data_IF_322128173399
#
_entry.id   IF_322128173399
#
_cell.length_a   1.000
_cell.length_b   1.000
_cell.length_c   1.000
_cell.angle_alpha   90.00
_cell.angle_beta   90.00
_cell.angle_gamma   90.00
#
_symmetry.space_group_name_H-M   'P 1'
#
loop_
_entity.id
_entity.type
_entity.pdbx_description
1 polymer ?
#
# COMPACT_ATOMS: atom_id res chain seq x y z
N UNK A 1 9.96 -36.53 -17.67
CA UNK A 1 10.90 -36.04 -16.06
C UNK A 1 9.47 -35.06 -15.77
N UNK A 2 9.25 -33.94 -16.94
CA UNK A 2 9.27 -32.66 -16.45
C UNK A 2 7.98 -32.86 -15.83
N UNK A 3 6.94 -33.35 -15.98
CA UNK A 3 5.75 -33.84 -15.27
C UNK A 3 5.83 -33.92 -14.17
N UNK A 4 6.63 -35.22 -13.62
CA UNK A 4 6.91 -36.16 -12.65
C UNK A 4 7.42 -34.65 -11.71
N UNK A 5 8.75 -33.60 -12.10
CA UNK A 5 9.00 -32.72 -11.41
C UNK A 5 8.15 -31.86 -10.45
N UNK A 6 6.85 -31.58 -11.83
CA UNK A 6 6.04 -30.59 -11.46
C UNK A 6 4.65 -30.79 -10.32
N UNK A 7 4.78 -32.37 -10.61
CA UNK A 7 3.61 -33.30 -9.99
C UNK A 7 3.93 -33.44 -8.23
N UNK A 8 5.68 -33.59 -8.26
CA UNK A 8 6.13 -33.52 -7.11
C UNK A 8 5.70 -32.20 -6.38
N UNK A 9 6.45 -30.77 -6.63
CA UNK A 9 6.60 -29.47 -6.27
C UNK A 9 5.23 -29.53 -5.84
N UNK A 10 3.91 -29.59 -7.00
CA UNK A 10 2.30 -29.57 -6.36
C UNK A 10 2.32 -30.25 -4.89
N UNK A 11 2.65 -31.77 -5.06
CA UNK A 11 2.53 -32.47 -3.93
C UNK A 11 3.12 -32.04 -2.20
N UNK A 12 3.92 -31.80 -2.57
CA UNK A 12 5.36 -30.80 -1.53
C UNK A 12 4.76 -29.44 -1.05
N UNK A 13 4.27 -29.11 -1.99
CA UNK A 13 3.70 -27.57 -1.25
C UNK A 13 1.97 -27.86 -0.99
N UNK A 14 1.43 -29.02 -0.93
CA UNK A 14 -0.24 -29.03 -0.53
C UNK A 14 -0.56 -28.32 0.61
N UNK A 15 0.75 -28.39 1.42
CA UNK A 15 0.27 -27.65 3.13
C UNK A 15 0.51 -26.47 3.18
N UNK A 16 0.97 -25.69 1.97
CA UNK A 16 1.81 -24.21 2.09
C UNK A 16 0.62 -23.28 1.61
N UNK A 17 0.71 -22.06 2.52
CA UNK A 17 -0.25 -20.99 2.35
C UNK A 17 -0.32 -19.90 1.20
N UNK A 18 -1.58 -20.02 1.01
CA UNK A 18 -1.15 -18.88 -0.67
C UNK A 18 -0.60 -20.24 -2.01
N UNK A 19 -0.67 -21.46 -2.25
CA UNK A 19 0.31 -21.97 -2.70
C UNK A 19 -0.41 -22.09 -4.07
N UNK A 20 -0.08 -22.08 -5.21
CA UNK A 20 -0.61 -21.87 -6.37
C UNK A 20 -0.21 -23.79 -7.60
N UNK A 21 -0.71 -24.72 -7.61
CA UNK A 21 -0.40 -25.66 -8.56
C UNK A 21 -0.18 -25.48 -9.63
N UNK A 22 0.77 -26.11 -10.27
CA UNK A 22 1.44 -25.69 -11.81
C UNK A 22 1.00 -26.93 -12.84
N UNK A 23 0.93 -26.52 -13.97
CA UNK A 23 0.26 -28.13 -14.77
C UNK A 23 1.45 -27.43 -16.05
N UNK A 24 1.49 -28.82 -16.64
CA UNK A 24 2.14 -28.46 -17.74
C UNK A 24 1.82 -29.06 -18.78
N UNK A 25 1.96 -28.42 -19.66
CA UNK A 25 1.16 -28.84 -21.33
C UNK A 25 2.56 -28.91 -22.17
N UNK A 26 1.56 -30.20 -22.92
CA UNK A 26 3.16 -30.92 -24.00
C UNK A 26 2.35 -30.43 -25.44
N UNK A 27 3.08 -30.40 -26.17
CA UNK A 27 2.85 -30.30 -27.87
C UNK A 27 3.86 -31.11 -28.51
N UNK A 28 3.04 -31.58 -29.53
CA UNK A 28 3.69 -32.60 -30.53
C UNK A 28 4.89 -31.53 -31.32
N UNK A 29 6.05 -32.14 -31.62
CA UNK A 29 7.51 -31.34 -32.37
C UNK A 29 7.32 -31.11 -34.08
N UNK A 30 7.38 -32.35 -34.62
CA UNK A 30 7.20 -32.19 -36.11
C UNK A 30 6.81 -34.23 -36.30
N UNK A 31 6.07 -33.98 -37.80
CA UNK A 31 5.84 -35.41 -38.46
C UNK A 31 7.20 -35.25 -39.40
N UNK A 32 7.46 -36.49 -39.63
CA UNK A 32 7.60 -36.77 -40.16
C UNK A 32 7.32 -37.83 -41.52
N UNK A 33 6.78 -36.83 -42.80
CA UNK A 33 6.16 -37.54 -43.99
C UNK A 33 6.87 -38.62 -44.56
N UNK A 34 6.36 -39.95 -44.67
CA UNK A 34 6.98 -40.88 -45.53
C UNK A 34 6.75 -41.01 -46.59
N UNK A 35 4.99 -40.16 -46.95
CA UNK A 35 4.16 -40.05 -48.26
C UNK A 35 3.32 -39.09 -48.26
N UNK A 36 3.44 -38.23 -48.94
CA UNK A 36 2.49 -37.04 -49.07
C UNK A 36 1.02 -38.04 -49.99
N UNK A 37 -0.15 -37.21 -48.99
CA UNK A 37 -1.13 -37.44 -49.91
C UNK A 37 -1.53 -37.34 -51.04
N UNK A 38 -2.45 -37.81 -51.50
CA UNK A 38 -2.44 -37.85 -52.99
C UNK A 38 -4.42 -37.46 -53.49
N UNK A 39 -4.65 -36.58 -53.77
CA UNK A 39 -5.81 -36.60 -53.98
C UNK A 39 -6.62 -37.45 -55.59
N UNK A 40 -8.05 -38.06 -55.27
CA UNK A 40 -8.51 -38.60 -55.99
C UNK A 40 -8.70 -38.02 -57.37
N UNK A 41 -8.55 -39.01 -58.32
CA UNK A 41 -8.83 -38.68 -59.75
C UNK A 41 -9.58 -39.87 -60.46
N UNK A 42 -10.37 -39.43 -61.51
CA UNK A 42 -11.37 -40.00 -62.10
C UNK A 42 -11.08 -42.14 -61.70
N UNK A 43 -10.40 -42.46 -61.68
CA UNK A 43 -10.00 -43.96 -62.48
C UNK A 43 -9.29 -44.34 -60.97
N UNK A 44 -9.24 -43.56 -59.71
CA UNK A 44 -8.15 -44.13 -58.60
C UNK A 44 -8.73 -42.89 -57.43
N UNK A 45 -9.10 -43.78 -56.05
CA UNK A 45 -9.10 -43.40 -54.75
C UNK A 45 -7.83 -42.29 -54.34
N UNK A 46 -8.43 -41.96 -53.54
CA UNK A 46 -7.54 -40.62 -52.83
C UNK A 46 -6.17 -41.47 -51.93
N UNK A 47 -5.07 -41.03 -51.64
CA UNK A 47 -4.45 -41.82 -51.02
C UNK A 47 -3.95 -40.85 -49.76
N UNK A 48 -4.28 -41.17 -48.25
CA UNK A 48 -3.76 -40.37 -47.22
C UNK A 48 -1.91 -40.19 -47.18
N UNK A 49 -1.91 -39.04 -46.37
CA UNK A 49 -0.24 -39.01 -46.41
C UNK A 49 0.25 -39.72 -45.17
N UNK A 50 1.12 -40.83 -45.26
CA UNK A 50 1.63 -41.23 -44.10
C UNK A 50 2.74 -40.55 -43.30
N UNK A 51 2.60 -40.60 -42.00
CA UNK A 51 3.02 -39.56 -41.33
C UNK A 51 3.49 -39.71 -39.95
N UNK A 52 5.11 -40.29 -39.24
CA UNK A 52 5.08 -40.46 -38.20
C UNK A 52 5.57 -39.30 -37.15
N UNK A 53 5.24 -39.20 -36.17
CA UNK A 53 5.88 -38.26 -35.13
C UNK A 53 7.00 -38.52 -34.65
N UNK A 54 7.71 -37.63 -34.17
CA UNK A 54 9.01 -37.55 -33.86
C UNK A 54 9.27 -37.55 -32.18
N UNK A 55 8.18 -36.70 -31.86
CA UNK A 55 8.06 -37.04 -30.15
C UNK A 55 6.79 -35.68 -29.60
N UNK A 56 7.52 -35.28 -27.89
CA UNK A 56 6.96 -34.14 -27.59
C UNK A 56 7.63 -33.12 -26.74
N UNK A 57 7.30 -32.17 -26.98
CA UNK A 57 8.07 -31.13 -25.92
C UNK A 57 7.03 -30.64 -25.03
N UNK A 58 7.69 -29.96 -23.88
CA UNK A 58 7.32 -29.15 -22.91
C UNK A 58 6.76 -27.64 -23.63
N UNK A 59 5.82 -27.63 -23.81
CA UNK A 59 4.74 -25.97 -24.63
C UNK A 59 5.07 -25.39 -23.59
N UNK A 60 3.92 -25.57 -22.26
CA UNK A 60 4.16 -24.27 -20.97
C UNK A 60 4.32 -25.12 -19.78
N UNK A 61 4.37 -24.58 -18.85
CA UNK A 61 4.29 -24.82 -17.45
C UNK A 61 3.29 -23.57 -16.91
N UNK A 62 2.27 -23.58 -16.66
CA UNK A 62 1.27 -22.57 -16.02
C UNK A 62 0.74 -22.67 -14.94
N UNK A 63 0.50 -21.59 -14.15
CA UNK A 63 0.12 -21.75 -12.80
C UNK A 63 -1.31 -21.45 -12.69
N UNK A 64 -1.82 -22.29 -11.88
CA UNK A 64 -3.55 -21.95 -11.98
C UNK A 64 -3.68 -20.89 -10.58
N UNK A 65 -4.26 -20.19 -10.88
CA UNK A 65 -4.47 -19.14 -9.62
C UNK A 65 -6.24 -19.03 -9.67
N UNK A 66 -6.73 -19.87 -9.34
CA UNK A 66 -7.79 -20.46 -8.76
C UNK A 66 -7.79 -20.78 -7.34
N UNK A 67 -9.00 -20.21 -6.38
CA UNK A 67 -9.46 -20.06 -4.81
C UNK A 67 -8.65 -21.72 -4.45
N UNK A 68 -8.02 -21.49 -3.42
CA UNK A 68 -7.46 -22.86 -2.86
C UNK A 68 -8.93 -22.95 -1.60
N UNK A 69 -8.10 -24.06 -0.85
CA UNK A 69 -9.12 -24.16 0.41
C UNK A 69 -8.81 -23.28 1.77
N UNK A 70 -9.89 -22.70 2.32
CA UNK A 70 -10.16 -21.80 2.86
C UNK A 70 -10.01 -22.49 4.88
N UNK A 71 -9.01 -21.99 5.40
CA UNK A 71 -8.01 -22.79 6.45
C UNK A 71 -8.85 -21.81 7.64
N UNK A 72 -9.69 -21.44 8.98
CA UNK A 72 -10.02 -21.05 9.68
C UNK A 72 -9.13 -20.89 10.76
N UNK A 73 -8.77 -19.86 11.35
CA UNK A 73 -7.62 -19.92 11.85
C UNK A 73 -7.97 -19.16 13.25
N UNK A 74 -8.77 -17.95 12.95
CA UNK A 74 -9.36 -17.01 14.38
C UNK A 74 -8.39 -15.71 14.63
N UNK A 75 -7.38 -15.84 14.14
CA UNK A 75 -6.18 -15.06 13.91
C UNK A 75 -6.47 -13.86 13.19
N UNK A 76 -6.82 -12.04 14.01
CA UNK A 76 -7.44 -11.69 12.75
C UNK A 76 -6.68 -11.06 11.66
N UNK A 77 -5.47 -11.02 11.42
CA UNK A 77 -4.32 -10.56 10.91
C UNK A 77 -4.29 -11.65 10.12
N UNK A 78 -4.78 -12.69 9.74
CA UNK A 78 -4.77 -13.65 9.12
C UNK A 78 -5.73 -13.08 7.79
N UNK A 79 -5.73 -13.45 6.54
CA UNK A 79 -6.24 -12.66 5.41
C UNK A 79 -6.41 -13.93 4.73
N UNK A 80 -7.31 -13.88 4.13
CA UNK A 80 -7.74 -14.64 2.72
C UNK A 80 -8.78 -14.03 1.76
N UNK A 81 -8.05 -13.72 0.56
CA UNK A 81 -8.94 -12.73 -0.67
C UNK A 81 -9.82 -13.92 -1.36
N UNK A 82 -10.89 -13.22 -1.47
CA UNK A 82 -12.05 -13.68 -1.91
C UNK A 82 -12.32 -13.42 -3.29
N UNK A 83 -11.16 -13.41 -4.20
CA UNK A 83 -11.08 -12.83 -6.11
C UNK A 83 -10.08 -13.22 -6.27
N UNK A 84 -9.64 -12.64 -7.77
CA UNK A 84 -8.52 -12.80 -8.16
C UNK A 84 -7.34 -11.80 -8.07
N UNK A 85 -7.56 -10.80 -7.37
CA UNK A 85 -6.25 -9.94 -7.14
C UNK A 85 -4.66 -10.64 -5.65
N UNK A 86 -4.64 -9.74 -5.97
CA UNK A 86 -3.28 -10.32 -4.91
C UNK A 86 -2.88 -9.31 -4.06
N UNK A 87 -2.48 -9.40 -2.53
CA UNK A 87 -1.53 -9.31 -1.51
C UNK A 87 -0.45 -7.90 -2.11
N UNK A 88 -0.11 -6.59 -2.19
CA UNK A 88 0.79 -6.29 -2.35
C UNK A 88 2.15 -6.12 -1.41
N UNK A 89 3.33 -6.49 -1.37
CA UNK A 89 4.11 -6.86 -0.57
C UNK A 89 5.58 -5.73 -0.84
N UNK A 90 6.20 -4.96 -0.06
CA UNK A 90 7.37 -4.81 -0.61
C UNK A 90 8.53 -5.38 -0.10
N UNK A 91 9.57 -5.88 -0.70
CA UNK A 91 10.70 -6.72 -0.07
C UNK A 91 12.02 -5.76 0.28
N UNK A 92 12.60 -6.28 1.33
CA UNK A 92 14.01 -5.26 1.94
C UNK A 92 15.00 -4.63 0.81
N UNK A 93 14.91 -4.63 -0.76
CA UNK A 93 15.31 -3.79 -1.74
C UNK A 93 14.72 -3.23 -2.32
N UNK A 94 13.47 -2.69 -1.30
CA UNK A 94 12.34 -2.04 -2.23
C UNK A 94 11.72 -2.24 -3.61
N UNK A 95 11.48 -3.86 -3.47
CA UNK A 95 11.00 -4.10 -4.98
C UNK A 95 9.14 -4.94 -4.49
N UNK A 96 8.28 -3.93 -5.43
CA UNK A 96 7.05 -4.77 -4.82
C UNK A 96 6.40 -5.90 -5.98
N UNK A 97 6.30 -6.58 -4.94
CA UNK A 97 5.99 -8.54 -5.12
C UNK A 97 4.84 -8.41 -4.67
N UNK A 98 4.20 -9.64 -5.03
CA UNK A 98 2.53 -10.14 -5.28
C UNK A 98 2.54 -11.54 -4.97
N UNK A 99 1.46 -11.57 -3.41
CA UNK A 99 1.18 -12.84 -2.47
C UNK A 99 -0.27 -12.80 -2.52
N UNK A 100 -0.43 -14.24 -2.65
CA UNK A 100 -2.02 -14.87 -1.81
C UNK A 100 -1.72 -15.40 -0.58
N UNK A 101 -0.43 -15.64 -0.17
CA UNK A 101 -0.03 -15.58 1.44
C UNK A 101 -0.47 -14.60 2.26
N UNK A 102 -1.56 -15.05 3.06
CA UNK A 102 -2.54 -14.04 3.89
C UNK A 102 -2.11 -14.03 5.57
N UNK A 103 -1.12 -14.86 5.76
CA UNK A 103 -0.86 -14.98 6.92
C UNK A 103 0.24 -13.79 7.13
N UNK A 104 -0.14 -12.95 8.46
CA UNK A 104 0.77 -11.24 8.40
C UNK A 104 0.89 -11.39 9.78
N UNK A 105 1.74 -10.77 10.16
CA UNK A 105 2.07 -10.59 11.42
C UNK A 105 2.48 -8.61 11.80
N UNK A 106 1.93 -8.62 13.01
CA UNK A 106 3.25 -6.93 13.27
C UNK A 106 4.57 -7.35 14.18
N UNK A 107 5.10 -6.67 13.09
CA UNK A 107 6.89 -6.53 14.47
C UNK A 107 6.58 -5.63 15.00
N UNK A 108 7.71 -5.51 15.61
CA UNK A 108 8.34 -4.40 17.03
C UNK A 108 7.88 -2.83 16.49
N UNK A 109 7.97 -2.11 15.18
CA UNK A 109 7.76 -1.01 14.61
C UNK A 109 6.69 -0.91 14.82
N UNK A 110 5.47 -2.03 14.09
CA UNK A 110 4.40 -1.50 13.95
C UNK A 110 3.58 -1.70 12.67
N UNK A 111 4.93 -2.57 11.72
CA UNK A 111 4.60 -2.63 10.14
C UNK A 111 4.34 -4.26 10.06
N UNK A 112 2.77 -4.14 9.47
CA UNK A 112 2.44 -5.81 9.25
C UNK A 112 3.53 -6.47 7.82
N UNK A 113 3.91 -7.26 8.21
CA UNK A 113 4.92 -8.39 7.87
C UNK A 113 4.60 -9.44 7.59
N UNK A 114 5.03 -10.50 6.18
CA UNK A 114 4.56 -11.58 6.28
C UNK A 114 5.82 -12.46 6.65
N UNK A 115 5.50 -13.93 6.62
CA UNK A 115 6.58 -14.51 7.77
C UNK A 115 7.69 -14.62 6.91
N UNK A 116 7.83 -13.70 5.80
CA UNK A 116 9.77 -13.80 5.11
C UNK A 116 9.88 -12.28 5.71
N UNK A 117 9.73 -11.54 6.30
CA UNK A 117 9.91 -10.15 6.64
C UNK A 117 9.62 -8.63 5.38
N UNK A 118 8.87 -9.40 4.85
CA UNK A 118 7.93 -8.35 3.52
C UNK A 118 6.67 -7.97 4.17
N UNK A 119 6.91 -5.93 3.77
CA UNK A 119 6.28 -5.24 4.37
C UNK A 119 4.88 -5.12 3.55
N UNK A 120 3.93 -5.42 4.06
CA UNK A 120 2.09 -5.37 3.17
C UNK A 120 2.38 -3.89 3.39
N UNK A 121 2.03 -3.19 1.80
CA UNK A 121 1.66 -2.32 1.04
C UNK A 121 -0.15 -1.36 1.56
N UNK A 122 -0.21 -0.35 1.91
CA UNK A 122 -1.35 0.18 2.25
C UNK A 122 -1.75 1.52 0.35
N UNK A 123 -2.57 1.75 0.33
CA UNK A 123 -3.62 2.73 -0.34
C UNK A 123 -4.40 3.26 0.19
N UNK A 124 -4.39 4.77 -0.34
CA UNK A 124 -5.22 5.90 0.15
C UNK A 124 -6.37 5.94 -1.52
N UNK A 125 -5.71 5.38 -2.58
CA UNK A 125 -6.83 4.84 -4.15
C UNK A 125 -8.02 4.23 -3.91
N UNK A 126 -8.92 3.83 -4.28
CA UNK A 126 -9.55 3.60 -4.86
C UNK A 126 -9.46 2.77 -6.13
N UNK A 127 -8.60 3.20 -7.18
CA UNK A 127 -8.18 2.34 -8.01
C UNK A 127 -6.96 3.31 -8.89
N UNK A 128 -6.04 2.90 -9.13
CA UNK A 128 -4.96 3.34 -9.66
C UNK A 128 -3.95 2.44 -10.76
N UNK A 129 -3.00 2.74 -11.47
CA UNK A 129 -2.03 2.15 -12.38
C UNK A 129 -0.42 1.88 -11.67
N UNK A 130 -0.37 3.24 -10.68
CA UNK A 130 0.42 3.07 -10.01
C UNK A 130 0.40 2.67 -8.72
N UNK A 131 1.57 1.93 -8.11
CA UNK A 131 1.51 1.22 -6.46
C UNK A 131 1.74 2.45 -5.46
N UNK A 132 1.14 2.06 -4.40
CA UNK A 132 1.76 3.30 -3.80
C UNK A 132 3.04 2.31 -2.84
N UNK A 133 3.80 2.70 -2.23
CA UNK A 133 4.95 2.43 -1.57
C UNK A 133 4.91 2.51 -0.25
N UNK A 134 3.89 2.85 0.31
CA UNK A 134 3.50 3.22 1.76
C UNK A 134 3.21 2.11 2.35
N UNK A 135 4.27 1.57 3.89
CA UNK A 135 3.88 0.24 4.18
C UNK A 135 3.03 0.31 5.43
N UNK A 136 2.08 -0.50 5.45
CA UNK A 136 0.95 -0.49 6.32
C UNK A 136 1.75 -0.61 7.80
N UNK A 137 2.01 0.47 8.46
CA UNK A 137 2.12 0.76 9.84
C UNK A 137 1.00 1.06 10.76
N UNK A 138 1.02 0.68 11.64
CA UNK A 138 -0.06 0.30 13.07
C UNK A 138 0.88 1.37 14.22
N UNK A 139 0.28 2.07 14.83
CA UNK A 139 1.03 2.63 16.24
C UNK A 139 0.67 1.82 17.24
N UNK A 140 1.98 1.35 17.73
CA UNK A 140 2.01 0.43 18.92
C UNK A 140 1.45 1.21 20.16
N UNK A 141 1.62 2.09 20.59
CA UNK A 141 1.00 2.82 21.43
C UNK A 141 0.41 4.14 20.94
N UNK A 142 -0.20 4.89 22.04
CA UNK A 142 -0.94 5.78 21.67
C UNK A 142 -0.81 6.96 23.02
N UNK A 143 0.24 7.51 22.59
CA UNK A 143 0.08 8.93 23.95
C UNK A 143 -0.49 9.87 23.62
N UNK A 144 -0.10 10.33 22.33
CA UNK A 144 -0.51 11.97 21.90
C UNK A 144 -1.25 11.47 20.64
N UNK A 145 -2.54 12.07 20.34
CA UNK A 145 -3.67 12.28 18.87
C UNK A 145 -3.60 14.01 18.61
N UNK A 146 -2.66 14.26 17.50
CA UNK A 146 -3.23 15.41 17.14
C UNK A 146 -3.88 15.60 15.74
N UNK A 147 -4.75 16.37 15.66
CA UNK A 147 -5.20 16.50 14.34
C UNK A 147 -4.26 18.34 13.60
N UNK A 148 -4.39 18.54 12.21
CA UNK A 148 -4.33 19.97 11.40
C UNK A 148 -5.49 20.13 12.37
N UNK A 149 -5.34 21.37 13.24
CA UNK A 149 -6.05 22.37 12.80
C UNK A 149 -6.90 23.15 11.62
N UNK A 150 -8.24 23.18 11.61
CA UNK A 150 -8.82 24.56 10.92
C UNK A 150 -8.79 25.61 10.99
N UNK A 151 -8.47 26.08 10.06
CA UNK A 151 -8.42 27.59 9.83
C UNK A 151 -9.47 28.36 11.04
N UNK A 152 -10.50 27.77 10.86
CA UNK A 152 -11.15 28.78 11.67
C UNK A 152 -11.15 28.44 13.32
N UNK A 153 -10.23 27.39 13.71
CA UNK A 153 -10.07 26.84 14.87
C UNK A 153 -8.93 27.58 15.43
N UNK A 154 -7.83 27.71 14.45
CA UNK A 154 -6.67 28.19 14.54
C UNK A 154 -6.73 29.79 14.85
N UNK A 155 -7.61 29.96 14.21
CA UNK A 155 -8.20 31.62 14.67
C UNK A 155 -8.52 32.11 15.67
N UNK A 156 -9.30 31.46 16.37
CA UNK A 156 -9.41 31.85 17.41
C UNK A 156 -8.85 31.29 18.81
N UNK A 157 -7.67 30.91 18.68
CA UNK A 157 -6.83 29.63 19.56
C UNK A 157 -5.50 31.50 20.13
N UNK A 158 -5.47 31.37 21.39
CA UNK A 158 -4.11 32.39 22.07
C UNK A 158 -3.10 32.45 21.02
N UNK A 159 -1.97 33.12 20.83
CA UNK A 159 -0.84 33.14 20.12
C UNK A 159 -0.10 32.46 21.36
N UNK A 160 -0.08 32.01 22.64
CA UNK A 160 1.01 31.41 23.06
C UNK A 160 0.27 29.87 23.10
N UNK A 161 -0.68 29.40 22.91
CA UNK A 161 -1.34 28.14 22.79
C UNK A 161 -0.89 27.31 21.23
N UNK A 162 -0.30 28.61 20.39
CA UNK A 162 0.31 27.90 19.15
C UNK A 162 1.93 27.23 18.73
N UNK A 163 1.77 25.71 18.42
CA UNK A 163 2.53 24.49 18.35
C UNK A 163 4.03 25.33 17.88
N UNK A 164 3.80 26.72 16.79
CA UNK A 164 4.88 27.18 15.92
C UNK A 164 5.57 28.41 17.16
N UNK A 165 5.02 28.70 18.22
CA UNK A 165 5.69 29.34 18.94
C UNK A 165 6.89 28.65 19.78
N UNK A 166 8.65 29.24 19.64
CA UNK A 166 9.44 28.86 20.16
C UNK A 166 9.80 28.81 21.90
N UNK A 167 10.44 28.41 22.69
CA UNK A 167 10.44 27.81 23.52
C UNK A 167 10.51 30.31 24.21
N UNK A 168 9.96 30.28 25.25
CA UNK A 168 9.88 31.30 26.36
C UNK A 168 8.58 32.22 25.76
N UNK A 169 7.82 32.05 25.00
CA UNK A 169 6.69 32.05 24.54
C UNK A 169 6.18 33.74 23.99
N UNK A 170 5.23 33.71 23.71
CA UNK A 170 5.09 35.31 23.32
C UNK A 170 4.95 36.52 24.31
N UNK A 171 5.90 37.64 23.93
CA UNK A 171 5.63 38.65 24.95
C UNK A 171 4.96 39.84 24.49
N UNK A 172 4.16 40.26 25.62
CA UNK A 172 3.05 41.27 25.76
C UNK A 172 4.05 42.72 24.90
N UNK A 173 3.51 43.52 24.15
CA UNK A 173 4.20 44.59 23.73
C UNK A 173 3.87 45.05 22.17
N UNK A 174 4.65 45.56 21.45
CA UNK A 174 4.18 45.74 20.46
C UNK A 174 5.33 45.22 19.24
N UNK A 175 4.81 45.24 17.75
CA UNK A 175 5.44 45.36 16.52
C UNK A 175 5.73 46.50 15.64
N UNK A 176 6.07 46.81 14.83
CA UNK A 176 6.22 47.71 13.75
C UNK A 176 5.90 46.74 12.63
N UNK A 177 4.79 47.44 11.88
CA UNK A 177 4.85 47.63 10.11
C UNK A 177 5.35 48.71 9.31
N UNK A 178 6.43 48.61 8.81
CA UNK A 178 7.03 50.07 7.87
C UNK A 178 6.43 50.01 6.53
N UNK A 179 5.53 50.44 5.90
CA UNK A 179 5.25 50.52 4.66
C UNK A 179 5.27 51.78 4.05
N UNK A 180 6.25 51.52 2.50
CA UNK A 180 6.25 52.56 1.64
C UNK A 180 5.60 52.40 0.53
N UNK A 181 5.59 53.87 0.10
CA UNK A 181 4.98 54.18 -0.85
C UNK A 181 5.44 54.29 -2.52
N UNK A 182 5.11 54.34 -3.26
CA UNK A 182 5.91 54.08 -4.51
C UNK A 182 6.84 55.08 -4.55
N UNK A 183 7.15 56.56 -3.99
CA UNK A 183 8.21 57.33 -4.27
C UNK A 183 9.22 56.80 -2.45
N UNK A 184 8.88 55.77 -2.24
CA UNK A 184 9.84 55.31 -1.27
C UNK A 184 10.02 56.11 0.00
N UNK A 185 8.56 56.58 0.51
CA UNK A 185 8.36 57.35 1.83
C UNK A 185 8.20 56.23 2.91
N UNK A 186 8.95 55.36 4.02
CA UNK A 186 8.17 55.08 5.13
C UNK A 186 7.43 55.35 5.75
N UNK A 187 6.34 54.61 6.01
CA UNK A 187 5.29 54.91 6.96
C UNK A 187 5.50 53.78 7.74
N UNK A 188 5.50 53.99 9.67
CA UNK A 188 5.79 53.50 10.71
C UNK A 188 4.44 53.18 11.21
N UNK A 189 4.29 52.00 11.43
CA UNK A 189 2.44 51.73 12.42
C UNK A 189 3.08 50.46 13.45
N UNK A 190 2.85 50.77 14.22
CA UNK A 190 2.61 50.26 15.74
C UNK A 190 1.57 49.37 16.01
N UNK A 191 1.81 47.96 15.94
CA UNK A 191 0.49 47.06 16.31
C UNK A 191 1.09 46.49 17.87
N UNK A 192 0.07 46.81 18.76
CA UNK A 192 -0.25 46.33 20.16
C UNK A 192 -0.38 44.73 20.00
N UNK A 193 -0.05 43.78 21.32
CA UNK A 193 0.25 42.54 21.19
C UNK A 193 0.32 42.06 22.87
N UNK A 194 -0.49 41.32 22.99
CA UNK A 194 -0.74 40.40 23.99
C UNK A 194 -0.75 38.98 23.82
N UNK A 195 -0.17 38.54 25.01
CA UNK A 195 0.22 36.85 24.66
C UNK A 195 -0.93 35.96 25.15
N UNK A 196 -2.45 36.73 25.40
CA UNK A 196 -3.48 36.62 25.10
C UNK A 196 -4.54 36.40 24.05
N UNK A 197 -4.34 36.96 23.27
CA UNK A 197 -4.41 37.80 21.84
C UNK A 197 -4.44 36.26 21.37
N UNK A 198 -5.77 36.56 20.17
CA UNK A 198 -6.07 35.24 19.64
C UNK A 198 -5.24 35.93 18.24
N UNK A 199 -5.23 34.93 17.26
CA UNK A 199 -4.50 34.99 16.11
C UNK A 199 -6.00 35.68 15.28
N UNK A 200 -6.99 35.66 15.24
CA UNK A 200 -8.30 36.41 14.50
C UNK A 200 -8.01 37.96 14.94
N UNK A 201 -7.34 38.22 16.25
CA UNK A 201 -7.40 39.35 17.04
C UNK A 201 -6.28 40.20 16.16
N UNK A 202 -5.03 39.48 16.11
CA UNK A 202 -3.79 39.81 15.75
C UNK A 202 -3.94 40.51 14.32
N UNK A 203 -4.45 38.88 13.55
CA UNK A 203 -4.69 39.49 12.08
C UNK A 203 -5.80 41.09 11.45
N UNK A 204 -7.17 41.09 12.46
CA UNK A 204 -7.53 42.49 12.95
C UNK A 204 -6.71 43.63 12.71
N UNK A 205 -5.82 43.58 13.63
CA UNK A 205 -5.08 44.21 14.35
C UNK A 205 -4.13 45.15 13.26
N UNK A 206 -3.42 43.93 12.26
CA UNK A 206 -2.62 44.12 11.60
C UNK A 206 -3.92 45.14 10.40
N UNK A 207 -4.54 44.49 9.82
CA UNK A 207 -5.58 44.61 8.67
C UNK A 207 -6.07 46.11 9.01
N UNK A 208 -6.43 46.74 10.04
CA UNK A 208 -6.97 47.89 10.75
C UNK A 208 -5.75 49.28 10.69
N UNK A 209 -4.34 48.53 10.54
CA UNK A 209 -3.30 49.41 10.40
C UNK A 209 -2.97 49.44 9.11
N UNK A 210 -3.80 49.14 8.35
CA UNK A 210 -4.12 49.67 6.32
C UNK A 210 -2.36 49.51 5.99
N UNK A 211 -2.23 49.25 4.90
CA UNK A 211 -1.38 49.48 3.87
C UNK A 211 -1.06 47.81 3.96
N UNK A 212 -1.38 47.20 4.71
CA UNK A 212 -1.29 45.71 4.20
C UNK A 212 -2.62 44.86 4.62
N UNK A 213 -2.80 43.35 3.93
CA UNK A 213 -3.34 42.67 4.39
C UNK A 213 -3.01 41.63 4.89
N UNK A 214 -3.57 41.17 6.09
CA UNK A 214 -2.83 39.67 6.57
C UNK A 214 -4.46 38.43 6.92
N UNK A 215 -4.17 37.64 6.53
CA UNK A 215 -4.77 36.49 6.39
C UNK A 215 -4.41 35.24 6.74
N UNK A 216 -4.76 33.82 7.29
CA UNK A 216 -4.00 32.84 7.23
C UNK A 216 -4.15 31.90 5.69
N UNK A 217 -3.31 31.58 5.16
CA UNK A 217 -2.96 31.06 4.06
C UNK A 217 -2.00 29.53 4.46
N UNK A 218 -2.24 28.39 4.68
CA UNK A 218 -2.08 27.04 4.62
C UNK A 218 -1.32 27.13 5.68
N UNK A 219 -2.36 27.39 6.56
CA UNK A 219 -1.82 27.04 8.08
C UNK A 219 -0.49 28.20 8.27
N UNK A 220 -0.30 29.12 8.09
CA UNK A 220 0.40 30.20 8.46
C UNK A 220 0.02 31.56 8.24
N UNK A 221 0.66 32.53 8.96
CA UNK A 221 -0.34 34.05 9.10
C UNK A 221 0.81 34.72 8.00
N UNK A 222 -0.55 35.10 6.59
CA UNK A 222 0.31 35.39 5.48
C UNK A 222 -0.32 37.41 5.16
N UNK A 223 1.06 38.40 5.38
CA UNK A 223 0.85 39.45 5.46
C UNK A 223 1.63 39.62 3.63
N UNK A 224 0.21 40.35 3.14
CA UNK A 224 0.51 41.26 1.88
C UNK A 224 0.51 42.45 1.44
N UNK A 225 0.96 43.44 0.71
CA UNK A 225 1.19 44.99 0.54
C UNK A 225 -0.58 45.19 0.29
N UNK A 226 -0.87 46.13 0.21
CA UNK A 226 -2.78 46.55 0.02
C UNK A 226 -2.48 48.32 0.14
N UNK A 227 -1.95 48.64 -1.28
CA UNK A 227 -1.98 49.92 -1.85
C UNK A 227 -0.83 50.73 -1.54
N UNK A 228 0.15 49.61 -1.25
CA UNK A 228 1.90 50.06 -0.68
C UNK A 228 2.85 49.65 -1.78
N UNK A 229 3.88 49.76 -2.31
CA UNK A 229 4.85 49.54 -3.00
C UNK A 229 5.77 48.02 -2.25
N UNK A 230 5.81 48.16 -0.52
CA UNK A 230 6.65 47.47 -0.20
C UNK A 230 6.40 47.62 1.02
N UNK A 231 6.43 46.71 2.23
CA UNK A 231 6.37 46.60 3.89
C UNK A 231 7.49 45.95 4.54
N UNK A 232 7.82 45.82 5.11
CA UNK A 232 8.60 45.53 6.49
C UNK A 232 8.01 45.05 7.71
N UNK A 233 8.57 43.95 8.22
CA UNK A 233 7.73 43.71 9.41
C UNK A 233 9.05 43.57 10.70
N UNK A 234 8.92 44.15 11.35
CA UNK A 234 9.92 44.16 12.88
C UNK A 234 9.74 43.87 14.36
N UNK A 235 10.07 43.25 14.78
CA UNK A 235 9.92 43.36 16.44
C UNK A 235 10.29 44.79 17.00
N UNK A 236 9.19 45.03 17.64
CA UNK A 236 9.31 46.47 18.75
C UNK A 236 9.82 45.60 20.02
N UNK A 237 9.02 46.04 20.52
CA UNK A 237 9.36 45.78 21.94
C UNK A 237 8.47 44.10 22.52
N UNK A 238 7.43 43.51 21.73
CA UNK A 238 6.78 42.66 21.50
C UNK A 238 8.43 41.39 20.87
N UNK A 239 8.26 40.24 20.83
CA UNK A 239 8.83 38.68 20.11
C UNK A 239 7.92 38.38 19.01
N UNK A 240 6.74 38.64 19.03
CA UNK A 240 6.36 37.86 18.16
C UNK A 240 6.26 37.69 16.37
N UNK A 241 7.18 38.95 15.82
CA UNK A 241 7.82 38.41 14.40
C UNK A 241 8.96 37.49 14.92
N UNK A 242 9.59 37.15 15.72
CA UNK A 242 10.73 36.51 15.49
C UNK A 242 10.06 34.87 16.20
N UNK A 243 8.79 34.96 17.13
CA UNK A 243 8.11 33.92 17.69
C UNK A 243 6.87 33.13 16.47
N UNK A 244 6.47 34.15 15.70
CA UNK A 244 6.00 33.28 14.62
C UNK A 244 6.56 33.35 13.12
N UNK A 245 8.36 33.75 13.10
CA UNK A 245 9.45 33.21 12.10
C UNK A 245 8.94 34.23 11.19
N UNK A 246 8.13 35.29 10.78
CA UNK A 246 7.26 35.90 9.90
C UNK A 246 8.86 36.48 8.84
N UNK A 247 9.10 36.04 7.57
CA UNK A 247 9.88 36.11 7.02
C UNK A 247 10.04 37.85 6.59
N UNK A 248 11.04 38.35 5.72
CA UNK A 248 11.08 39.44 4.99
C UNK A 248 9.88 38.72 3.53
N UNK A 249 9.35 40.40 3.33
CA UNK A 249 8.67 40.17 2.32
C UNK A 249 9.44 39.39 0.52
N UNK A 250 8.83 38.15 -0.23
CA UNK A 250 9.41 38.27 -0.90
C UNK A 250 9.10 39.01 -2.13
N UNK A 251 9.78 39.95 -2.93
CA UNK A 251 9.45 40.89 -3.64
C UNK A 251 8.69 40.86 -5.12
N UNK A 252 8.68 39.42 -5.28
CA UNK A 252 8.01 39.30 -6.66
C UNK A 252 6.57 39.17 -6.12
N UNK A 253 6.42 38.22 -5.35
CA UNK A 253 4.99 38.24 -4.78
C UNK A 253 4.51 39.03 -3.84
N UNK A 254 5.08 40.13 -3.27
CA UNK A 254 4.80 41.08 -1.84
C UNK A 254 4.00 40.35 -0.85
N UNK A 255 4.47 39.46 -0.61
CA UNK A 255 4.05 38.82 0.67
C UNK A 255 5.10 38.47 1.34
N UNK A 256 4.91 38.15 2.81
CA UNK A 256 5.38 37.85 3.79
C UNK A 256 4.56 36.86 4.54
N UNK A 257 5.14 35.29 5.14
CA UNK A 257 4.41 35.05 5.41
C UNK A 257 5.34 33.98 6.49
N UNK A 258 4.82 33.70 7.68
CA UNK A 258 5.14 33.16 8.63
C UNK A 258 5.90 31.99 8.74
N UNK A 259 6.56 31.25 9.64
CA UNK A 259 6.58 29.50 9.65
C UNK A 259 4.87 29.27 9.64
N UNK A 260 4.85 27.62 9.12
CA UNK A 260 3.48 26.65 9.38
C UNK A 260 3.13 27.19 10.93
N UNK A 261 2.23 27.50 11.32
CA UNK A 261 1.69 27.58 13.14
C UNK A 261 0.56 26.54 12.96
N UNK A 262 1.28 25.23 12.78
CA UNK A 262 0.08 24.18 13.42
C UNK A 262 -0.37 24.35 14.75
N UNK A 263 -1.46 24.66 14.86
CA UNK A 263 -2.23 24.20 16.31
C UNK A 263 -2.83 22.82 15.91
N UNK A 264 -1.93 22.12 16.61
CA UNK A 264 -2.36 21.03 17.23
C UNK A 264 -3.24 20.60 18.62
N UNK A 265 -4.69 20.24 18.14
CA UNK A 265 -5.02 20.22 19.17
C UNK A 265 -5.16 18.65 19.81
N UNK A 266 -3.93 18.87 21.07
CA UNK A 266 -3.07 17.19 22.07
C UNK A 266 -5.09 17.15 22.21
N UNK A 267 -5.36 15.51 22.37
CA UNK A 267 -6.08 15.36 23.26
C UNK A 267 -5.59 14.00 23.65
N UNK A 268 -5.76 13.71 24.76
CA UNK A 268 -4.80 12.69 25.63
C UNK A 268 -4.07 13.29 26.18
N UNK A 269 -3.70 14.45 27.07
CA UNK A 269 -2.33 14.42 27.53
C UNK A 269 -2.65 13.80 29.06
N UNK A 270 -1.92 12.61 28.90
CA UNK A 270 -2.38 11.29 29.95
C UNK A 270 -0.27 11.36 30.17
N UNK A 271 -0.15 11.74 31.91
CA UNK A 271 1.20 11.71 32.50
C UNK A 271 1.91 10.01 31.34
N UNK A 272 2.99 10.36 31.08
CA UNK A 272 4.07 9.11 30.54
C UNK A 272 4.66 8.45 31.72
N UNK A 273 3.06 7.70 32.37
CA UNK A 273 3.84 6.58 33.68
C UNK A 273 3.10 5.32 33.24
N UNK A 274 3.96 4.24 32.80
CA UNK A 274 3.85 3.15 32.84
C UNK A 274 2.62 2.06 32.58
N UNK A 275 1.64 3.15 31.81
CA UNK A 275 -0.07 3.00 32.04
C UNK A 275 0.06 2.21 30.54
N UNK A 276 -0.17 0.40 30.64
CA UNK A 276 -0.03 -0.29 29.67
C UNK A 276 -1.67 -0.54 28.77
N UNK A 277 -2.17 0.45 29.42
CA UNK A 277 -3.55 0.90 28.62
C UNK A 277 -3.63 1.28 27.52
N UNK A 278 -2.73 2.16 27.26
CA UNK A 278 -2.81 2.85 26.11
C UNK A 278 -1.83 1.98 24.91
N UNK A 279 -1.67 0.18 25.24
CA UNK A 279 -0.66 -0.20 24.18
C UNK A 279 -1.71 -1.11 23.31
N UNK A 280 -1.15 -1.46 21.99
CA UNK A 280 -2.24 -2.19 21.20
C UNK A 280 -2.09 -3.28 21.86
N UNK A 281 -3.46 -3.69 21.42
CA UNK A 281 -4.05 -5.00 22.14
C UNK A 281 -4.94 -5.97 21.05
N UNK A 282 -5.44 -5.57 19.79
CA UNK A 282 -5.60 -5.77 18.57
C UNK A 282 -6.07 -5.09 17.40
N UNK A 283 -5.78 -5.47 16.17
CA UNK A 283 -6.28 -5.20 15.01
C UNK A 283 -7.19 -6.17 14.33
N UNK A 284 -8.63 -5.74 13.92
CA UNK A 284 -9.51 -6.09 13.39
C UNK A 284 -9.14 -5.53 11.86
N UNK A 285 -9.60 -6.35 10.51
CA UNK A 285 -9.68 -5.84 9.38
C UNK A 285 -11.16 -6.60 8.83
N UNK A 286 -11.72 -5.45 8.21
CA UNK A 286 -13.15 -5.87 7.82
C UNK A 286 -13.09 -6.22 5.92
N UNK A 287 -14.27 -6.73 5.84
CA UNK A 287 -14.52 -7.28 4.28
C UNK A 287 -13.72 -5.84 3.39
N UNK A 288 -13.67 -4.50 3.36
CA UNK A 288 -13.38 -3.94 2.63
C UNK A 288 -11.55 -3.48 3.05
N UNK A 289 -10.83 -4.33 3.27
CA UNK A 289 -9.55 -4.01 3.68
C UNK A 289 -9.18 -2.90 4.79
N UNK A 290 -10.14 -2.32 5.13
CA UNK A 290 -9.69 -1.35 6.24
C UNK A 290 -9.49 -2.09 7.44
N UNK A 291 -8.37 -1.54 8.07
CA UNK A 291 -7.79 -1.91 9.20
C UNK A 291 -8.54 -0.95 10.27
N UNK A 292 -8.60 -1.54 11.65
CA UNK A 292 -9.33 -0.60 12.55
C UNK A 292 -8.17 -1.23 13.55
N UNK A 293 -7.38 -0.56 14.98
CA UNK A 293 -6.47 -0.41 15.66
C UNK A 293 -7.42 -0.31 17.26
N UNK A 294 -7.05 -1.71 17.84
CA UNK A 294 -7.83 -1.43 18.88
C UNK A 294 -6.62 -1.23 20.37
N UNK A 295 -6.80 -0.66 21.26
CA UNK A 295 -5.93 -0.40 22.15
C UNK A 295 -6.30 -0.65 24.01
N UNK A 296 -5.54 -0.92 24.66
CA UNK A 296 -5.89 -0.94 25.85
C UNK A 296 -7.00 -0.19 26.99
N UNK A 297 -7.02 1.10 26.52
CA UNK A 297 -8.14 2.02 26.71
C UNK A 297 -9.04 1.63 26.35
N UNK A 298 -9.29 0.88 25.46
CA UNK A 298 -10.60 0.75 24.61
C UNK A 298 -10.48 1.80 23.30
N UNK A 299 -9.88 2.75 22.95
CA UNK A 299 -9.36 3.37 22.24
C UNK A 299 -9.58 2.71 20.90
N UNK A 300 -10.32 3.75 19.41
CA UNK A 300 -9.89 2.64 18.48
C UNK A 300 -9.18 3.87 17.49
N UNK A 301 -8.33 3.50 16.73
CA UNK A 301 -8.00 4.26 14.99
C UNK A 301 -8.53 3.30 13.63
N UNK A 302 -9.35 4.17 12.91
CA UNK A 302 -9.68 3.34 11.89
C UNK A 302 -9.84 4.28 10.73
N UNK A 303 -10.13 3.74 9.31
CA UNK A 303 -10.19 4.55 8.47
C UNK A 303 -11.90 4.49 7.89
N UNK A 304 -12.12 5.61 7.74
CA UNK A 304 -13.27 5.81 7.14
C UNK A 304 -13.69 7.10 5.94
N UNK A 305 -14.42 6.69 4.84
CA UNK A 305 -14.81 7.90 4.05
C UNK A 305 -15.19 9.08 4.74
N UNK A 306 -14.49 10.52 3.80
CA UNK A 306 -14.78 11.86 4.36
C UNK A 306 -16.57 12.08 3.94
N UNK A 307 -16.71 12.62 4.93
CA UNK A 307 -18.54 12.79 5.25
C UNK A 307 -18.40 14.09 4.12
N UNK A 308 -17.49 14.75 3.71
CA UNK A 308 -17.42 15.91 2.40
C UNK A 308 -17.53 15.35 0.93
N UNK A 309 -16.11 14.52 0.87
CA UNK A 309 -15.85 13.99 -0.38
C UNK A 309 -16.22 12.74 -0.31
N UNK A 310 -17.24 12.17 -0.92
CA UNK A 310 -16.97 10.31 -0.62
C UNK A 310 -15.77 9.65 -1.44
N UNK A 311 -15.31 10.20 -2.36
CA UNK A 311 -14.26 10.18 -3.19
C UNK A 311 -12.62 9.90 -2.26
N UNK A 312 -12.64 9.96 -0.64
CA UNK A 312 -11.35 10.60 0.13
C UNK A 312 -12.17 9.36 0.98
N UNK A 313 -10.83 9.14 1.88
CA UNK A 313 -10.32 8.17 2.82
C UNK A 313 -9.69 9.07 3.84
N UNK A 314 -10.54 9.08 4.99
CA UNK A 314 -9.63 10.14 6.36
C UNK A 314 -10.14 9.18 7.32
N UNK A 315 -8.88 9.31 8.78
CA UNK A 315 -8.57 9.36 9.82
C UNK A 315 -9.92 9.31 10.76
N UNK A 316 -10.30 8.06 11.00
CA UNK A 316 -11.01 7.96 12.39
C UNK A 316 -10.11 7.85 13.70
N UNK A 317 -10.16 8.13 14.68
CA UNK A 317 -10.08 8.00 16.36
C UNK A 317 -11.20 8.53 17.02
N UNK A 318 -11.33 7.41 17.66
CA UNK A 318 -12.35 7.35 18.74
C UNK A 318 -12.06 7.06 19.88
N UNK A 319 -11.90 8.01 21.01
CA UNK A 319 -11.77 7.49 22.21
C UNK A 319 -12.66 6.80 23.54
N UNK A 320 -12.58 6.51 24.55
CA UNK A 320 -13.29 5.36 24.69
C UNK A 320 -14.30 6.36 25.81
N UNK A 321 -14.54 7.63 26.00
CA UNK A 321 -15.76 8.45 26.04
C UNK A 321 -16.69 8.42 24.75
N UNK A 322 -16.71 8.01 23.54
CA UNK A 322 -17.06 7.69 22.28
C UNK A 322 -17.08 9.35 21.48
N UNK A 323 -15.99 10.30 21.97
CA UNK A 323 -15.45 11.20 21.13
C UNK A 323 -14.90 10.65 19.95
N UNK A 324 -14.73 12.15 19.07
CA UNK A 324 -14.48 11.13 18.16
C UNK A 324 -13.48 12.07 17.14
N UNK A 325 -12.39 12.03 16.64
CA UNK A 325 -11.22 12.85 15.93
C UNK A 325 -11.37 12.02 14.46
N UNK A 326 -11.43 12.94 13.83
CA UNK A 326 -11.05 12.97 12.00
C UNK A 326 -10.14 13.75 11.90
N UNK A 327 -9.12 13.09 11.04
CA UNK A 327 -8.79 14.19 10.10
C UNK A 327 -7.83 13.19 8.74
N UNK A 328 -7.45 13.71 7.73
CA UNK A 328 -6.79 13.81 6.52
C UNK A 328 -5.84 12.76 6.65
N UNK A 329 -5.07 13.78 7.99
CA UNK A 329 -3.86 12.38 8.14
C UNK A 329 -4.14 12.94 10.11
N UNK A 330 -3.68 12.19 11.14
CA UNK A 330 -3.03 11.87 12.13
C UNK A 330 -1.72 11.95 12.79
N UNK A 331 -1.48 12.95 13.85
CA UNK A 331 -0.31 12.62 14.15
C UNK A 331 -0.02 12.15 15.86
N UNK A 332 0.23 10.92 15.66
CA UNK A 332 -0.03 9.74 17.45
C UNK A 332 1.71 9.88 17.84
N UNK A 333 1.83 10.18 18.31
CA UNK A 333 3.38 9.87 19.17
C UNK A 333 4.44 11.08 18.29
N UNK A 334 3.83 11.98 17.71
CA UNK A 334 4.89 13.22 16.63
C UNK A 334 5.12 12.28 15.55
N UNK A 335 4.63 10.73 14.95
CA UNK A 335 4.58 10.33 13.97
C UNK A 335 3.11 10.23 13.04
N UNK A 336 3.65 10.92 11.77
CA UNK A 336 2.21 11.01 10.87
C UNK A 336 1.17 9.87 10.48
N UNK A 337 0.36 9.60 11.06
CA UNK A 337 -0.18 8.14 9.98
C UNK A 337 -1.34 8.90 9.08
N UNK A 338 -1.34 8.21 7.48
CA UNK A 338 -2.08 8.57 6.61
C UNK A 338 -3.26 7.26 6.49
N UNK A 339 -4.05 7.39 5.93
CA UNK A 339 -5.08 6.78 5.34
C UNK A 339 -4.33 5.30 4.89
N UNK A 340 -3.56 5.41 3.95
CA UNK A 340 -2.81 4.61 3.66
C UNK A 340 -1.99 3.71 4.70
N UNK A 341 -1.54 4.13 5.68
CA UNK A 341 -0.86 3.09 6.64
C UNK A 341 -2.23 2.54 6.84
N UNK A 342 -3.56 2.28 7.13
CA UNK A 342 -4.67 1.15 7.77
C UNK A 342 -5.76 1.24 6.34
N UNK A 343 -5.22 0.86 5.58
CA UNK A 343 -5.79 0.49 4.13
C UNK A 343 -5.26 -0.82 2.71
N UNK A 344 -5.59 -1.95 3.07
CA UNK A 344 -4.84 -2.78 2.29
C UNK A 344 -4.61 -2.49 0.98
N UNK A 345 -3.71 -2.38 0.11
CA UNK A 345 -3.13 -2.28 -1.27
C UNK A 345 -3.45 -3.75 -1.79
N UNK A 346 -4.53 -3.85 -2.86
CA UNK A 346 -4.66 -4.88 -4.01
C UNK A 346 -3.55 -4.63 -5.38
N UNK A 347 -3.62 -5.62 -5.86
CA UNK A 347 -3.03 -5.74 -7.09
C UNK A 347 -4.33 -7.01 -7.74
N UNK A 348 -4.17 -6.16 -9.30
CA UNK A 348 -4.46 -7.25 -9.92
C UNK A 348 -4.38 -7.32 -11.04
N UNK A 349 -4.26 -7.96 -11.85
CA UNK A 349 -3.27 -8.36 -13.27
C UNK A 349 -4.44 -9.20 -14.45
N UNK A 350 -4.61 -8.21 -15.63
CA UNK A 350 -5.25 -8.80 -17.30
C UNK A 350 -4.64 -10.46 -17.21
N UNK A 351 -3.50 -10.81 -16.95
CA UNK A 351 -2.75 -11.98 -17.19
C UNK A 351 -2.04 -12.62 -16.29
N UNK A 352 -2.93 -13.27 -15.19
CA UNK A 352 -2.07 -13.63 -13.59
C UNK A 352 -0.84 -15.06 -14.22
N UNK A 353 -1.68 -15.74 -15.16
CA UNK A 353 -0.44 -16.62 -15.55
C UNK A 353 1.24 -16.14 -16.29
N UNK A 354 0.67 -14.49 -16.32
CA UNK A 354 2.36 -14.08 -16.90
C UNK A 354 3.06 -13.61 -15.75
N UNK A 355 3.05 -13.65 -14.66
CA UNK A 355 3.98 -13.35 -13.31
C UNK A 355 4.90 -14.56 -12.90
N UNK A 356 6.15 -14.24 -12.67
CA UNK A 356 6.99 -14.78 -12.51
C UNK A 356 7.42 -15.13 -10.71
N UNK A 357 7.09 -16.17 -10.50
CA UNK A 357 7.91 -16.86 -8.97
C UNK A 357 8.97 -16.37 -9.02
N UNK A 358 9.24 -15.88 -7.50
CA UNK A 358 10.41 -15.08 -6.90
C UNK A 358 10.57 -15.86 -5.67
N UNK A 359 10.28 -16.97 -5.35
CA UNK A 359 10.11 -17.75 -3.91
C UNK A 359 9.39 -17.16 -2.96
N UNK A 360 8.87 -18.08 -1.79
CA UNK A 360 8.22 -17.79 -0.53
C UNK A 360 7.08 -17.35 -1.03
N UNK A 361 6.09 -17.95 -1.97
CA UNK A 361 5.04 -17.44 -2.60
C UNK A 361 4.84 -16.07 -2.43
N UNK A 362 6.04 -15.49 -3.44
CA UNK A 362 5.84 -14.44 -4.17
C UNK A 362 6.36 -14.10 -5.56
N UNK A 363 5.26 -13.45 -6.28
CA UNK A 363 5.60 -12.97 -7.39
C UNK A 363 5.99 -11.72 -8.11
N UNK A 364 6.47 -11.50 -9.12
CA UNK A 364 6.98 -10.55 -9.95
C UNK A 364 6.10 -10.51 -10.80
N UNK A 365 6.10 -8.74 -11.57
CA UNK A 365 5.74 -8.83 -13.04
C UNK A 365 6.33 -9.69 -14.25
N UNK A 366 5.82 -10.22 -14.71
CA UNK A 366 6.80 -10.55 -16.10
C UNK A 366 6.14 -9.91 -17.30
N UNK A 367 7.15 -9.77 -18.35
CA UNK A 367 6.33 -9.19 -19.80
C UNK A 367 4.90 -9.68 -20.29
N UNK A 368 4.59 -10.56 -19.76
CA UNK A 368 2.84 -10.85 -20.14
C UNK A 368 1.89 -10.76 -19.28
N UNK A 369 2.13 -10.62 -18.12
CA UNK A 369 1.66 -10.53 -17.14
C UNK A 369 0.66 -9.46 -17.39
N UNK A 370 0.42 -8.26 -18.26
CA UNK A 370 0.05 -7.25 -18.75
C UNK A 370 0.24 -6.01 -18.10
N UNK A 371 -0.61 -5.00 -18.18
CA UNK A 371 -0.94 -4.17 -16.88
C UNK A 371 -1.34 -4.37 -15.60
N UNK A 372 -0.63 -3.89 -14.52
CA UNK A 372 -0.83 -3.75 -13.08
C UNK A 372 -2.38 -3.21 -13.13
N UNK A 373 -3.37 -3.33 -12.11
CA UNK A 373 -3.85 -2.14 -11.78
C UNK A 373 -3.88 -2.30 -9.80
N UNK A 374 -4.10 -1.35 -9.14
CA UNK A 374 -3.79 -1.37 -8.00
C UNK A 374 -5.03 -0.51 -7.36
N UNK A 375 -5.41 -0.85 -6.09
CA UNK A 375 -6.16 -0.08 -5.46
C UNK A 375 -6.47 -0.81 -4.09
N UNK A 376 -7.91 -0.25 -3.49
CA UNK A 376 -8.01 -0.40 -1.73
C UNK A 376 -10.00 -1.71 -2.91
N UNK A 377 -9.26 -2.58 -1.48
CA UNK A 377 -10.72 -3.48 -1.67
C UNK A 377 -12.07 -3.21 -1.67
N UNK A 378 -12.21 -1.53 -1.24
CA UNK A 378 -13.64 -0.87 -1.88
C UNK A 378 -13.99 -1.22 -2.89
N UNK A 379 -13.10 -0.99 -3.85
CA UNK A 379 -13.26 -1.00 -5.25
C UNK A 379 -13.97 -2.54 -5.70
N UNK A 380 -14.78 -2.70 -6.74
CA UNK A 380 -15.69 -4.63 -6.81
C UNK A 380 -14.51 -4.98 -7.88
N UNK A 381 -13.72 -4.52 -8.30
CA UNK A 381 -12.72 -4.90 -8.78
C UNK A 381 -11.72 -5.96 -8.11
N UNK A 382 -11.72 -5.62 -7.19
CA UNK A 382 -10.50 -6.70 -6.10
C UNK A 382 -10.89 -7.78 -5.26
N UNK A 383 -12.44 -7.71 -5.48
CA UNK A 383 -13.08 -8.97 -4.49
C UNK A 383 -13.18 -8.72 -2.97
N UNK A 384 -13.14 -9.21 -2.65
CA UNK A 384 -13.31 -9.12 -0.38
C UNK A 384 -12.14 -10.04 0.38
N UNK A 385 -11.76 -9.23 1.20
CA UNK A 385 -10.87 -9.70 2.15
C UNK A 385 -11.61 -10.41 3.26
N UNK A 386 -10.83 -11.92 4.30
CA UNK A 386 -11.71 -12.47 4.92
C UNK A 386 -11.12 -12.30 5.55
N UNK A 387 -11.19 -12.09 7.19
CA UNK A 387 -9.82 -12.08 8.28
C UNK A 387 -10.32 -13.14 8.99
N UNK A 388 -8.95 -13.58 9.89
CA UNK A 388 -9.35 -15.17 10.52
C UNK A 388 -9.17 -16.08 9.85
N UNK A 389 -8.92 -15.87 8.32
CA UNK A 389 -8.87 -17.06 7.51
C UNK A 389 -7.89 -17.16 7.10
N UNK A 390 -7.12 -18.27 6.16
CA UNK A 390 -5.64 -18.12 5.35
C UNK A 390 -6.64 -18.86 4.01
N UNK A 391 -6.15 -18.89 3.12
CA UNK A 391 -5.83 -19.42 1.45
C UNK A 391 -4.99 -20.30 1.50
N UNK A 392 -5.44 -21.75 1.68
CA UNK A 392 -4.64 -22.88 1.35
C UNK A 392 -4.47 -23.56 -0.28
N UNK A 393 -3.48 -24.67 -0.28
CA UNK A 393 -2.87 -24.53 -1.40
C UNK A 393 -4.58 -25.28 -2.36
N UNK A 394 -4.34 -24.84 -3.49
CA UNK A 394 -5.06 -25.91 -4.67
C UNK A 394 -5.12 -26.34 -5.38
N UNK A 395 -3.85 -27.28 -4.43
CA UNK A 395 -3.57 -29.19 -5.22
C UNK A 395 -4.48 -29.74 -4.54
N UNK A 396 -5.19 -30.79 -5.49
CA UNK A 396 -5.78 -31.95 -5.35
C UNK A 396 -5.08 -32.86 -5.15
N UNK A 397 -4.63 -33.74 -4.12
CA UNK A 397 -3.40 -34.47 -3.53
C UNK A 397 -4.32 -35.68 -4.32
N UNK A 398 -5.56 -36.07 -4.51
CA UNK A 398 -5.75 -37.29 -5.15
C UNK A 398 -5.68 -37.67 -6.71
N UNK A 399 -5.65 -36.14 -7.30
CA UNK A 399 -5.44 -36.35 -8.48
C UNK A 399 -3.89 -36.38 -8.82
N UNK A 400 -3.11 -35.61 -8.08
CA UNK A 400 -1.13 -35.54 -8.22
C UNK A 400 -0.87 -36.82 -7.97
N UNK A 401 -1.35 -37.48 -7.11
CA UNK A 401 -0.92 -39.16 -6.82
C UNK A 401 -0.92 -39.67 -8.41
N UNK A 402 -2.52 -39.90 -8.56
CA UNK A 402 -2.93 -40.56 -9.97
C UNK A 402 -1.55 -40.19 -11.11
N UNK A 403 -1.64 -38.83 -11.37
CA UNK A 403 -0.83 -38.39 -12.41
C UNK A 403 0.59 -39.09 -12.37
N UNK A 404 0.84 -38.84 -10.83
CA UNK A 404 2.40 -39.59 -10.75
C UNK A 404 2.47 -40.64 -11.06
N UNK A 405 1.56 -42.03 -10.33
CA UNK A 405 1.62 -43.33 -10.71
C UNK A 405 1.66 -43.37 -12.25
N UNK A 406 0.62 -42.62 -13.13
CA UNK A 406 0.52 -42.66 -14.49
C UNK A 406 2.26 -42.20 -15.14
N UNK A 407 2.58 -41.49 -14.53
CA UNK A 407 3.71 -40.87 -15.16
C UNK A 407 5.14 -41.56 -14.95
N UNK A 408 5.52 -42.62 -13.67
CA UNK A 408 5.69 -43.10 -13.40
C UNK A 408 6.04 -44.60 -14.19
N UNK A 409 4.91 -45.09 -14.57
CA UNK A 409 4.24 -46.00 -15.65
C UNK A 409 4.43 -45.86 -17.02
N UNK A 410 3.99 -44.71 -16.98
CA UNK A 410 4.83 -44.45 -18.35
C UNK A 410 6.11 -44.54 -18.77
N UNK A 411 7.04 -44.02 -17.88
CA UNK A 411 8.69 -44.10 -18.17
C UNK A 411 9.12 -45.72 -17.81
N UNK A 412 8.41 -46.66 -16.83
CA UNK A 412 8.42 -48.12 -16.64
C UNK A 412 8.18 -48.62 -18.20
N UNK A 413 7.15 -48.08 -18.59
CA UNK A 413 7.28 -48.65 -20.10
C UNK A 413 7.82 -48.86 -20.78
N UNK A 414 8.35 -47.52 -21.38
CA UNK A 414 9.57 -46.65 -22.36
C UNK A 414 10.93 -47.16 -21.99
N UNK A 415 11.42 -47.59 -20.76
CA UNK A 415 12.45 -48.18 -20.50
C UNK A 415 12.23 -49.42 -20.67
N UNK A 416 11.47 -50.27 -20.66
CA UNK A 416 11.22 -51.55 -21.29
C UNK A 416 11.37 -51.97 -22.77
N UNK A 417 10.53 -51.15 -23.13
CA UNK A 417 10.87 -51.07 -24.74
C UNK A 417 12.57 -50.27 -24.85
N UNK A 418 12.90 -49.85 -24.36
CA UNK A 418 14.46 -49.33 -24.75
C UNK A 418 15.40 -51.18 -24.31
N UNK A 419 14.55 -51.44 -23.25
CA UNK A 419 15.81 -52.84 -22.64
C UNK A 419 15.11 -53.82 -24.17
N UNK A 420 14.27 -54.09 -24.22
CA UNK A 420 13.77 -55.17 -25.50
C UNK A 420 14.42 -54.39 -26.51
N UNK A 421 14.83 -53.59 -26.94
CA UNK A 421 15.34 -53.06 -28.15
C UNK A 421 16.54 -53.84 -28.81
N UNK A 422 17.32 -53.46 -27.01
CA UNK A 422 18.78 -53.73 -26.64
C UNK A 422 18.89 -55.25 -27.39
N UNK A 423 18.31 -56.05 -26.58
CA UNK A 423 18.35 -57.56 -26.70
C UNK A 423 18.08 -57.56 -28.06
N UNK A 424 16.71 -57.22 -28.89
CA UNK A 424 16.93 -57.23 -30.27
C UNK A 424 18.24 -57.43 -30.92
N UNK A 425 18.58 -56.24 -30.97
CA UNK A 425 20.15 -55.74 -31.29
C UNK A 425 21.09 -56.67 -30.99
N UNK A 426 21.38 -57.21 -29.50
CA UNK A 426 22.35 -58.06 -29.22
C UNK A 426 21.72 -59.29 -29.96
N UNK A 427 21.08 -59.79 -29.84
CA UNK A 427 20.60 -61.51 -30.69
C UNK A 427 20.98 -61.20 -32.52
N UNK A 428 20.47 -59.90 -32.96
CA UNK A 428 20.77 -59.70 -34.29
C UNK A 428 22.43 -59.86 -34.76
N UNK A 429 22.90 -59.07 -33.46
CA UNK A 429 24.45 -58.80 -33.66
C UNK A 429 25.22 -60.19 -33.40
N UNK A 430 24.55 -61.24 -32.73
CA UNK A 430 24.85 -62.31 -32.72
C UNK A 430 25.13 -63.56 -33.73
N UNK A 431 23.72 -63.01 -34.52
CA UNK A 431 23.33 -64.00 -35.65
C UNK A 431 24.09 -63.82 -37.16
N UNK A 432 24.51 -62.83 -36.86
CA UNK A 432 25.67 -61.99 -38.06
C UNK A 432 27.12 -62.88 -38.07
N UNK A 433 27.25 -63.22 -37.19
CA UNK A 433 28.78 -63.65 -36.33
C UNK A 433 28.51 -65.58 -37.00
#
# INVERSE_FOLDING_TARGET
>A
QTKISVVADNIANMNTIGFKASNVNFSDVYYRTSSTGQAPTGQMGGINPKQTGIGVQTASITRDFSAGTTLTTGLNTDLCINGSSFFTVASPTVEILYTRDGNFTVDADGHMVTSSGYKLLGTNNSLNTTSSTIPIKIPTYIDTVTTPATQAQMANKALDELNGIKSGGVKDGSFIITTFDKAGTPTEKTINVTSDMTVNQLLAAINKAGGVQASIVDGAVSIKADGVDRFEVKNGTSNIVTQLGIGKMDPTTQVASSEVINYHQTIGEGNMGSDNSKNFTSVTINENGLIEVKYGNNDTLSVMQDPSDPSKMILKYTLNDGTIITGSDLTVNDQLVEPANLQIQMASFVNPQGLTAQGNNTYATGPNSGMVLYGSISSTAFGNVKSGVLEGSNVDLASEFADMVVSQRAIEANSRVFTTTNEILQTLSNLGR
#
